data_IF_889366049131
#
_entry.id   IF_889366049131
#
_cell.length_a   1.000
_cell.length_b   1.000
_cell.length_c   1.000
_cell.angle_alpha   90.00
_cell.angle_beta   90.00
_cell.angle_gamma   90.00
#
_symmetry.space_group_name_H-M   'P 1'
#
loop_
_entity.id
_entity.type
_entity.pdbx_description
1 polymer ?
#
# COMPACT_ATOMS: atom_id res chain seq x y z
N UNK A 1 -24.48 20.43 -25.83
CA UNK A 1 -25.33 19.76 -25.71
C UNK A 1 -25.51 18.70 -25.04
N UNK A 2 -26.57 19.17 -24.16
CA UNK A 2 -26.79 18.15 -22.85
C UNK A 2 -26.92 17.03 -23.03
N UNK A 3 -26.52 16.30 -22.53
CA UNK A 3 -26.91 14.81 -23.01
C UNK A 3 -26.93 14.08 -20.76
N UNK A 4 -28.62 13.97 -20.23
CA UNK A 4 -29.38 13.03 -19.91
C UNK A 4 -28.18 12.51 -19.05
N UNK A 5 -28.49 12.69 -17.40
CA UNK A 5 -28.23 12.77 -16.20
C UNK A 5 -29.29 11.51 -16.22
N UNK A 6 -28.55 10.12 -15.31
CA UNK A 6 -29.30 9.30 -15.23
C UNK A 6 -28.76 8.96 -13.44
N UNK A 7 -30.25 9.17 -12.83
CA UNK A 7 -29.78 9.36 -11.31
C UNK A 7 -29.93 7.95 -11.19
N UNK A 8 -29.23 7.05 -10.65
CA UNK A 8 -29.37 6.23 -9.35
C UNK A 8 -29.11 6.04 -8.45
N UNK A 9 -30.41 5.82 -7.53
CA UNK A 9 -30.75 6.35 -6.30
C UNK A 9 -29.60 5.58 -5.06
N UNK A 10 -29.39 6.22 -4.12
CA UNK A 10 -28.22 5.79 -2.83
C UNK A 10 -26.84 6.37 -2.67
N UNK A 11 -26.88 7.50 -2.20
CA UNK A 11 -25.51 8.05 -1.18
C UNK A 11 -24.28 7.91 -1.90
N UNK A 12 -23.95 7.63 -2.99
CA UNK A 12 -22.24 8.13 -3.17
C UNK A 12 -22.48 9.08 -5.04
N UNK A 13 -22.20 9.85 -4.66
CA UNK A 13 -21.76 11.62 -5.78
C UNK A 13 -20.75 11.03 -6.04
N UNK A 14 -20.57 9.96 -7.54
CA UNK A 14 -19.53 9.49 -8.32
C UNK A 14 -19.69 10.49 -9.24
N UNK A 15 -19.16 11.96 -9.52
CA UNK A 15 -18.62 12.61 -10.77
C UNK A 15 -17.83 11.16 -11.77
N UNK A 16 -18.67 11.06 -12.64
CA UNK A 16 -18.14 10.87 -13.63
C UNK A 16 -18.14 11.95 -14.67
N UNK A 17 -16.80 12.50 -14.82
CA UNK A 17 -16.91 13.01 -15.88
C UNK A 17 -16.43 11.99 -16.79
N UNK A 18 -17.09 11.79 -18.03
CA UNK A 18 -16.01 11.14 -18.97
C UNK A 18 -15.85 12.42 -20.35
N UNK A 19 -14.36 12.11 -20.18
CA UNK A 19 -13.73 12.97 -20.91
C UNK A 19 -13.17 11.92 -21.64
N UNK A 20 -13.42 11.52 -23.14
CA UNK A 20 -12.54 11.20 -24.19
C UNK A 20 -11.59 11.33 -24.00
N UNK A 21 -10.20 10.96 -23.62
CA UNK A 21 -8.87 11.49 -23.76
C UNK A 21 -8.28 10.47 -24.32
N UNK A 22 -8.12 10.89 -25.53
CA UNK A 22 -6.31 9.57 -26.09
C UNK A 22 -5.61 10.26 -25.10
N UNK A 23 -4.60 9.09 -24.60
CA UNK A 23 -3.58 9.37 -23.76
C UNK A 23 -3.85 9.11 -22.40
N UNK A 24 -3.33 7.49 -21.88
CA UNK A 24 -3.38 7.12 -20.62
C UNK A 24 -2.75 8.25 -19.35
N UNK A 25 -3.20 8.82 -18.85
CA UNK A 25 -3.03 9.91 -18.09
C UNK A 25 -3.32 9.06 -16.47
N UNK A 26 -2.30 9.25 -15.59
CA UNK A 26 -2.38 8.68 -14.42
C UNK A 26 -2.79 8.86 -13.38
N UNK A 27 -4.85 8.88 -13.42
CA UNK A 27 -4.93 9.48 -12.29
C UNK A 27 -4.68 8.85 -10.86
N UNK A 28 -4.54 10.35 -10.04
CA UNK A 28 -4.86 9.21 -8.36
C UNK A 28 -5.37 9.32 -7.79
N UNK A 29 -5.76 8.32 -7.66
CA UNK A 29 -7.94 7.43 -6.94
C UNK A 29 -7.40 7.20 -5.78
N UNK A 30 -8.27 8.28 -5.13
CA UNK A 30 -8.65 7.04 -3.36
C UNK A 30 -10.08 7.22 -3.28
N UNK A 31 -10.49 5.84 -3.02
CA UNK A 31 -11.36 5.28 -2.81
C UNK A 31 -11.72 4.65 -1.32
N UNK A 32 -13.21 4.79 -0.69
CA UNK A 32 -12.82 4.01 0.32
C UNK A 32 -12.49 2.41 0.18
N UNK A 33 -12.71 2.07 1.67
CA UNK A 33 -12.09 1.13 1.99
C UNK A 33 -12.68 -0.15 1.19
N UNK A 34 -12.49 -1.20 0.32
CA UNK A 34 -12.96 -2.16 -0.23
C UNK A 34 -12.40 -3.57 0.52
N UNK A 35 -13.38 -4.48 1.14
CA UNK A 35 -13.12 -5.48 1.68
C UNK A 35 -12.91 -6.57 0.51
N UNK A 36 -12.47 -6.16 -0.62
CA UNK A 36 -11.85 -7.62 -1.33
C UNK A 36 -10.26 -7.03 -1.97
N UNK A 37 -10.08 -5.98 -1.34
CA UNK A 37 -8.40 -5.86 -0.40
C UNK A 37 -7.94 -6.94 0.16
N UNK A 38 -8.62 -7.48 1.11
CA UNK A 38 -8.21 -8.93 1.96
C UNK A 38 -8.04 -9.91 0.92
N UNK A 39 -8.79 -9.94 0.21
CA UNK A 39 -8.80 -11.81 -0.51
C UNK A 39 -8.18 -10.94 -1.80
N UNK A 40 -8.11 -10.07 -2.34
CA UNK A 40 -6.51 -9.85 -3.06
C UNK A 40 -5.38 -10.27 -2.85
N UNK A 41 -4.99 -9.49 -1.66
CA UNK A 41 -3.86 -9.65 -0.43
C UNK A 41 -3.27 -11.28 -0.19
N UNK A 42 -4.22 -11.86 0.11
CA UNK A 42 -4.57 -13.40 0.46
C UNK A 42 -3.89 -14.35 -0.90
N UNK A 43 -4.69 -13.76 -2.05
CA UNK A 43 -4.69 -14.65 -3.37
C UNK A 43 -2.74 -14.30 -3.81
N UNK A 44 -2.46 -12.88 -3.53
CA UNK A 44 -1.69 -12.66 -4.26
C UNK A 44 -0.06 -13.15 -3.51
N UNK A 45 -0.73 -13.07 -1.63
CA UNK A 45 0.48 -13.47 -1.05
C UNK A 45 1.17 -15.03 -0.93
N UNK A 46 -0.33 -15.98 -1.32
CA UNK A 46 -0.35 -17.31 -1.82
C UNK A 46 0.63 -17.56 -2.91
N UNK A 47 0.97 -16.75 -3.94
CA UNK A 47 1.92 -17.01 -4.84
C UNK A 47 3.19 -16.45 -4.59
N UNK A 48 3.47 -15.23 -3.97
CA UNK A 48 4.53 -15.14 -3.20
C UNK A 48 5.25 -15.94 -2.43
N UNK A 49 4.27 -16.79 -1.25
CA UNK A 49 4.73 -17.09 -0.51
C UNK A 49 5.41 -18.93 -1.60
N UNK A 50 4.80 -19.30 -2.38
CA UNK A 50 4.85 -20.41 -3.07
C UNK A 50 6.48 -20.30 -3.72
N UNK A 51 6.68 -18.60 -4.24
CA UNK A 51 8.06 -18.40 -4.68
C UNK A 51 8.79 -18.55 -3.50
N UNK A 52 8.71 -17.82 -2.81
CA UNK A 52 9.84 -17.47 -1.39
C UNK A 52 9.82 -18.77 -0.39
N UNK A 53 9.51 -19.88 -0.71
CA UNK A 53 9.05 -20.52 0.15
C UNK A 53 10.04 -21.50 1.14
N UNK A 54 11.43 -21.62 0.20
CA UNK A 54 13.09 -22.03 1.29
C UNK A 54 13.56 -20.61 1.86
N UNK A 55 13.03 -19.43 1.49
CA UNK A 55 13.71 -18.40 2.20
C UNK A 55 12.65 -17.81 3.10
N UNK A 56 11.44 -17.70 2.90
CA UNK A 56 10.24 -17.08 3.51
C UNK A 56 9.94 -16.69 5.08
N UNK A 57 10.13 -16.09 6.13
CA UNK A 57 9.83 -16.50 7.17
C UNK A 57 8.20 -15.44 7.71
N UNK A 58 8.47 -14.93 7.05
CA UNK A 58 6.71 -14.16 7.29
C UNK A 58 6.44 -13.52 6.13
N UNK A 59 4.95 -13.20 6.03
CA UNK A 59 4.56 -12.68 4.78
C UNK A 59 3.76 -11.67 5.45
N UNK A 60 3.30 -10.32 5.44
CA UNK A 60 2.12 -9.35 5.85
C UNK A 60 1.39 -8.54 5.05
N UNK A 61 0.33 -8.21 4.80
CA UNK A 61 -0.37 -7.14 4.32
C UNK A 61 -0.01 -5.66 5.18
N UNK A 62 0.55 -4.82 4.71
CA UNK A 62 0.85 -3.72 4.98
C UNK A 62 0.13 -2.32 3.93
N UNK A 63 0.63 -1.19 4.80
CA UNK A 63 -0.16 -0.42 3.86
C UNK A 63 -1.48 0.50 4.14
N UNK A 64 -1.84 1.21 3.17
CA UNK A 64 -3.59 1.86 4.02
C UNK A 64 -4.42 0.49 3.58
N UNK A 65 -4.18 -0.48 2.56
CA UNK A 65 -5.13 -1.29 2.28
C UNK A 65 -5.78 -2.38 2.97
N UNK A 66 -4.77 -2.52 3.99
CA UNK A 66 -4.31 -3.46 5.26
C UNK A 66 -5.39 -3.12 6.25
N UNK A 67 -5.93 -1.50 6.14
CA UNK A 67 -6.95 -0.67 7.35
C UNK A 67 -8.42 -0.65 6.95
N UNK A 68 -8.96 -1.53 7.85
CA UNK A 68 -10.23 -1.44 7.50
C UNK A 68 -10.91 -0.03 7.81
N UNK A 69 -11.71 0.18 6.73
CA UNK A 69 -12.01 1.53 6.94
C UNK A 69 -11.93 2.77 6.45
N UNK A 70 -10.61 2.24 5.63
CA UNK A 70 -9.67 3.43 5.47
C UNK A 70 -9.64 3.61 3.78
N UNK A 71 -9.81 5.11 3.75
CA UNK A 71 -9.44 5.60 2.36
C UNK A 71 -8.05 5.33 1.37
N UNK A 72 -7.97 4.83 0.54
CA UNK A 72 -6.55 4.30 -0.51
C UNK A 72 -6.82 4.33 -1.58
N UNK A 73 -5.25 4.56 -2.08
CA UNK A 73 -5.17 4.28 -3.56
C UNK A 73 -5.34 2.56 -3.66
N UNK A 74 -6.41 2.06 -4.55
CA UNK A 74 -6.24 0.81 -4.44
C UNK A 74 -5.05 -0.44 -5.15
N UNK A 75 -4.22 -0.07 -4.52
CA UNK A 75 -2.80 -1.00 -4.57
C UNK A 75 -2.33 -1.63 -2.84
N UNK A 76 -2.30 -3.03 -3.13
CA UNK A 76 -1.99 -3.94 -2.10
C UNK A 76 -0.63 -3.84 -1.85
N UNK A 77 -0.42 -3.40 -0.80
CA UNK A 77 0.95 -3.89 -0.61
C UNK A 77 1.42 -4.65 0.79
N UNK A 78 2.32 -5.83 0.28
CA UNK A 78 2.45 -7.05 0.70
C UNK A 78 4.26 -6.72 1.11
N UNK A 79 4.43 -7.20 2.30
CA UNK A 79 5.85 -6.93 2.85
C UNK A 79 5.73 -8.73 3.10
N UNK A 80 6.74 -9.58 2.88
CA UNK A 80 7.68 -10.37 2.56
C UNK A 80 9.10 -10.10 3.45
N UNK A 81 9.27 -11.20 5.16
CA UNK A 81 10.06 -11.30 5.36
C UNK A 81 10.74 -12.65 5.43
N UNK A 82 12.18 -12.08 4.56
CA UNK A 82 13.18 -13.22 4.08
C UNK A 82 14.17 -13.62 5.12
N UNK A 83 14.63 -14.98 5.19
CA UNK A 83 15.93 -15.02 5.73
C UNK A 83 17.07 -14.39 5.15
N UNK A 84 16.94 -14.62 4.18
CA UNK A 84 18.44 -13.84 3.33
C UNK A 84 18.32 -12.68 2.10
N UNK A 85 18.05 -11.73 2.06
CA UNK A 85 18.14 -10.85 1.25
C UNK A 85 18.09 -11.34 -0.27
N UNK A 86 19.97 -11.70 -0.37
CA UNK A 86 20.27 -11.34 -1.74
C UNK A 86 19.83 -12.61 -2.14
N UNK A 87 19.09 -14.01 -1.47
CA UNK A 87 18.65 -14.95 -2.36
C UNK A 87 17.30 -14.67 -3.46
N UNK A 88 16.98 -13.52 -3.10
CA UNK A 88 15.51 -12.76 -3.54
C UNK A 88 15.93 -12.76 -5.04
N UNK A 89 17.22 -12.24 -5.59
CA UNK A 89 17.19 -11.82 -6.62
C UNK A 89 17.23 -13.44 -7.96
N UNK A 90 17.48 -14.49 -7.32
CA UNK A 90 17.43 -15.76 -7.85
C UNK A 90 16.31 -16.21 -8.28
N UNK A 91 15.22 -15.14 -7.68
CA UNK A 91 14.15 -15.46 -7.94
C UNK A 91 13.21 -14.95 -8.64
N UNK A 92 13.34 -13.98 -9.30
CA UNK A 92 13.39 -12.49 -9.73
C UNK A 92 12.82 -13.26 -11.42
N UNK A 93 13.01 -14.24 -12.68
CA UNK A 93 11.93 -14.70 -13.27
C UNK A 93 11.26 -15.51 -12.75
N UNK A 94 10.69 -16.17 -11.66
CA UNK A 94 9.30 -16.21 -11.11
C UNK A 94 8.53 -15.38 -10.70
N UNK A 95 9.23 -13.98 -10.10
CA UNK A 95 8.36 -12.82 -10.23
C UNK A 95 7.44 -12.01 -11.65
N UNK A 96 8.58 -12.54 -12.52
CA UNK A 96 8.26 -11.79 -13.97
C UNK A 96 6.83 -12.33 -14.20
N UNK A 97 7.20 -14.06 -13.92
CA UNK A 97 6.35 -14.49 -14.74
C UNK A 97 4.54 -14.41 -14.23
N UNK A 98 4.77 -14.02 -12.70
CA UNK A 98 3.53 -13.81 -12.18
C UNK A 98 3.04 -12.33 -12.24
N UNK A 99 3.98 -11.28 -13.23
CA UNK A 99 3.67 -9.87 -13.61
C UNK A 99 4.46 -8.93 -12.75
N UNK A 100 5.02 -9.14 -12.52
CA UNK A 100 6.02 -8.23 -11.65
C UNK A 100 7.10 -7.76 -12.55
N UNK A 101 7.19 -6.39 -12.28
CA UNK A 101 8.46 -5.97 -12.28
C UNK A 101 9.71 -5.76 -11.28
N UNK A 102 10.69 -5.95 -11.44
CA UNK A 102 11.80 -6.26 -10.25
C UNK A 102 12.45 -4.73 -10.41
N UNK A 103 12.46 -3.69 -9.27
CA UNK A 103 12.79 -2.52 -9.38
C UNK A 103 13.95 -2.41 -8.56
N UNK A 104 14.78 -3.37 -7.81
CA UNK A 104 15.69 -3.56 -7.18
C UNK A 104 15.50 -3.24 -5.10
N UNK A 105 16.60 -2.75 -5.13
CA UNK A 105 16.18 -1.49 -3.44
C UNK A 105 15.08 -0.30 -3.67
N UNK A 106 15.41 0.12 -4.76
CA UNK A 106 14.36 1.48 -5.23
C UNK A 106 14.42 2.36 -4.08
N UNK A 107 15.53 2.65 -3.49
CA UNK A 107 16.01 4.15 -2.83
C UNK A 107 16.28 3.54 -1.22
N UNK A 108 15.35 2.33 -1.23
CA UNK A 108 15.85 1.81 0.50
C UNK A 108 16.89 0.63 0.85
N UNK A 109 18.02 0.61 1.24
CA UNK A 109 19.20 0.00 1.59
C UNK A 109 18.42 -1.52 1.87
N UNK A 110 18.65 -2.04 1.85
CA UNK A 110 18.14 -3.71 1.85
C UNK A 110 17.16 -4.08 1.92
N UNK A 111 16.21 -3.34 1.06
CA UNK A 111 14.68 -3.86 0.46
C UNK A 111 14.93 -4.43 -1.24
N UNK A 112 14.32 -5.50 -1.72
CA UNK A 112 13.71 -5.34 -2.74
C UNK A 112 12.43 -5.61 -3.37
N UNK A 113 12.19 -4.30 -4.23
CA UNK A 113 10.93 -3.81 -4.14
C UNK A 113 10.36 -4.15 -5.73
N UNK A 114 9.41 -4.80 -5.51
CA UNK A 114 8.69 -5.25 -7.02
C UNK A 114 6.92 -4.62 -6.96
N UNK A 115 6.69 -4.44 -8.32
CA UNK A 115 5.38 -3.38 -9.05
C UNK A 115 4.97 -4.25 -9.95
N UNK A 116 3.53 -4.42 -9.57
CA UNK A 116 2.81 -5.14 -11.02
C UNK A 116 1.88 -4.24 -11.06
N UNK A 117 1.45 -4.11 -12.36
CA UNK A 117 0.18 -3.74 -13.46
C UNK A 117 0.68 -2.12 -14.46
N UNK A 118 2.24 -1.87 -13.89
CA UNK A 118 2.52 -0.78 -15.16
C UNK A 118 1.81 1.16 -14.16
N UNK A 119 1.25 1.09 -15.07
CA UNK A 119 0.61 2.26 -14.68
C UNK A 119 -0.54 2.47 -13.86
N UNK A 120 -1.86 1.04 -14.29
CA UNK A 120 -2.61 0.56 -13.78
C UNK A 120 -2.36 -0.41 -12.42
N UNK A 121 -1.29 0.49 -11.75
CA UNK A 121 -0.58 -0.31 -10.49
C UNK A 121 -1.59 -1.60 -9.83
N UNK A 122 -1.48 -2.27 -9.64
CA UNK A 122 -2.74 -3.02 -8.61
C UNK A 122 -1.84 -3.39 -7.15
N UNK A 123 -0.75 -4.02 -7.46
CA UNK A 123 0.23 -4.59 -6.40
C UNK A 123 1.75 -3.64 -5.85
N UNK A 124 2.11 -3.52 -4.77
CA UNK A 124 3.25 -3.59 -4.29
C UNK A 124 4.26 -4.80 -3.45
N UNK A 125 5.68 -5.02 -3.82
CA UNK A 125 6.02 -5.72 -2.68
C UNK A 125 7.65 -4.94 -2.13
N UNK A 126 7.04 -5.38 -0.45
CA UNK A 126 8.70 -4.47 -0.06
C UNK A 126 8.93 -5.95 0.38
N UNK A 127 10.21 -6.57 -0.02
CA UNK A 127 10.85 -7.56 0.39
C UNK A 127 11.96 -7.12 1.32
N UNK A 128 12.07 -7.68 2.82
CA UNK A 128 13.05 -7.48 4.05
C UNK A 128 13.57 -8.13 4.48
N UNK A 129 14.94 -8.40 4.76
CA UNK A 129 15.53 -9.78 5.28
C UNK A 129 14.96 -9.31 6.70
N UNK A 130 15.12 -10.95 7.58
CA UNK A 130 14.22 -10.69 8.61
C UNK A 130 15.03 -9.90 10.31
N UNK A 131 16.97 -9.82 9.69
CA UNK A 131 17.50 -8.52 10.93
C UNK A 131 17.02 -7.04 10.23
N UNK A 132 16.29 -6.47 9.31
CA UNK A 132 16.10 -5.40 9.20
C UNK A 132 14.93 -5.03 10.32
N UNK A 133 14.72 -5.21 11.30
CA UNK A 133 14.02 -5.03 12.11
C UNK A 133 13.36 -3.51 12.14
N UNK A 134 14.19 -2.37 11.63
CA UNK A 134 13.71 -1.12 11.92
C UNK A 134 12.49 -0.62 10.09
N UNK A 135 12.97 -1.33 9.26
CA UNK A 135 11.59 -0.85 8.01
C UNK A 135 10.88 -1.82 8.73
N UNK A 136 10.88 -3.39 8.94
CA UNK A 136 10.17 -4.17 9.02
C UNK A 136 9.04 -3.67 10.15
N UNK A 137 9.46 -3.19 11.47
CA UNK A 137 8.52 -3.14 12.38
C UNK A 137 7.85 -1.38 11.75
N UNK A 138 8.74 -0.53 11.43
CA UNK A 138 7.67 0.81 11.00
C UNK A 138 6.89 0.35 10.12
N UNK A 139 6.51 -0.23 9.01
CA UNK A 139 5.41 -0.89 8.95
C UNK A 139 4.77 -1.29 8.99
N UNK A 140 4.58 -2.07 10.03
CA UNK A 140 3.85 -3.43 11.20
C UNK A 140 3.32 -2.09 11.98
N UNK A 141 3.83 -1.08 12.64
CA UNK A 141 3.73 -0.25 13.43
C UNK A 141 2.53 0.88 12.99
N UNK A 142 2.68 1.28 11.86
CA UNK A 142 1.85 2.41 11.54
C UNK A 142 0.56 1.45 11.03
N UNK A 143 0.91 0.24 10.49
CA UNK A 143 -0.44 -0.21 10.44
C UNK A 143 -1.36 -0.66 11.26
N UNK A 144 -1.12 -1.03 12.32
CA UNK A 144 -1.57 -1.88 13.71
C UNK A 144 -1.93 -0.50 14.17
N UNK A 145 -1.10 0.62 14.72
CA UNK A 145 -1.33 2.25 14.93
C UNK A 145 -2.78 2.33 14.37
N UNK A 146 -2.80 2.53 13.16
CA UNK A 146 -4.19 3.04 12.42
C UNK A 146 -5.22 2.18 12.42
N UNK A 147 -4.73 0.90 12.84
CA UNK A 147 -6.47 -0.29 12.93
C UNK A 147 -6.97 -0.20 14.21
N UNK A 148 -5.91 0.63 15.39
CA UNK A 148 -6.53 0.77 16.64
C UNK A 148 -6.60 2.39 17.25
N UNK A 149 -6.60 3.19 16.50
CA UNK A 149 -6.67 4.74 16.53
C UNK A 149 -7.43 5.37 14.56
N UNK A 150 -8.90 5.00 15.54
CA UNK A 150 -9.92 5.18 14.12
C UNK A 150 -9.82 6.48 13.54
N UNK A 151 -9.84 7.84 14.76
CA UNK A 151 -9.59 8.59 14.26
C UNK A 151 -8.50 9.54 13.77
N UNK A 152 -7.40 8.83 13.63
CA UNK A 152 -6.52 8.94 13.03
C UNK A 152 -5.91 8.51 11.41
N UNK A 153 -7.01 7.50 11.61
CA UNK A 153 -7.40 6.87 10.58
C UNK A 153 -8.11 7.66 9.65
N UNK A 154 -9.09 8.16 10.10
CA UNK A 154 -10.57 8.71 9.29
C UNK A 154 -9.46 10.05 8.74
N UNK A 155 -8.98 10.95 9.39
CA UNK A 155 -8.03 11.83 9.30
C UNK A 155 -7.09 12.19 8.09
N UNK A 156 -6.30 10.72 8.18
CA UNK A 156 -5.28 10.45 6.82
C UNK A 156 -6.18 9.99 5.49
N UNK A 157 -6.96 9.47 5.64
CA UNK A 157 -8.14 9.01 4.85
C UNK A 157 -8.75 10.33 4.32
N UNK A 158 -9.32 11.46 4.86
CA UNK A 158 -9.51 12.37 4.64
C UNK A 158 -8.64 13.44 3.67
N UNK A 159 -7.32 13.53 4.24
CA UNK A 159 -6.19 14.30 3.39
C UNK A 159 -5.74 13.86 2.31
N UNK A 160 -5.71 12.20 2.29
CA UNK A 160 -5.14 11.48 0.89
C UNK A 160 -6.83 11.30 -0.03
N UNK A 161 -7.58 11.78 0.37
CA UNK A 161 -8.74 12.45 -0.78
C UNK A 161 -8.73 13.63 -1.16
N UNK A 162 -8.79 14.72 -0.22
CA UNK A 162 -8.17 16.00 -0.67
C UNK A 162 -6.87 16.05 -1.47
N UNK A 163 -5.98 15.64 -1.35
CA UNK A 163 -4.86 15.32 -1.66
C UNK A 163 -4.88 14.95 -3.24
N UNK A 164 -5.69 13.94 -3.31
CA UNK A 164 -6.00 13.17 -4.83
C UNK A 164 -7.31 14.19 -5.78
N UNK A 165 -7.91 14.95 -5.34
CA UNK A 165 -8.59 15.64 -5.81
C UNK A 165 -7.53 16.84 -6.05
N UNK A 166 -6.75 17.43 -5.75
CA UNK A 166 -5.99 18.66 -5.49
C UNK A 166 -4.72 18.59 -6.74
N UNK A 167 -4.10 17.45 -6.74
CA UNK A 167 -3.14 16.60 -7.43
C UNK A 167 -3.48 15.46 -8.61
N UNK A 168 -4.69 15.70 -9.19
CA UNK A 168 -4.95 14.35 -9.42
C UNK A 168 -4.27 13.53 -10.71
N UNK A 169 -3.57 14.27 -11.06
CA UNK A 169 -2.29 14.15 -12.56
C UNK A 169 -1.13 14.57 -11.94
N UNK A 170 -0.66 14.79 -10.69
CA UNK A 170 0.42 15.07 -9.96
C UNK A 170 0.78 14.27 -9.06
N UNK A 171 1.64 12.95 -9.03
CA UNK A 171 2.47 12.41 -7.85
C UNK A 171 3.03 12.70 -7.32
N UNK A 172 3.68 13.74 -7.14
CA UNK A 172 5.11 14.34 -6.31
C UNK A 172 4.70 15.27 -5.62
N UNK A 173 3.06 16.15 -6.25
CA UNK A 173 2.38 17.10 -5.56
C UNK A 173 1.44 16.35 -3.79
N UNK A 174 1.41 15.04 -5.11
CA UNK A 174 -0.09 14.31 -3.97
C UNK A 174 0.93 13.82 -2.51
N UNK A 175 2.22 13.16 -3.33
CA UNK A 175 2.92 12.30 -2.15
C UNK A 175 4.08 13.33 -1.23
N UNK A 176 4.33 15.01 -1.49
CA UNK A 176 4.95 16.07 -0.88
C UNK A 176 3.35 16.36 0.38
N UNK A 177 2.31 16.46 -0.23
CA UNK A 177 1.40 16.99 0.32
C UNK A 177 1.05 16.08 1.68
N UNK A 178 1.19 15.01 1.32
CA UNK A 178 0.98 13.93 2.86
C UNK A 178 2.35 13.53 3.62
N UNK A 179 3.19 14.23 3.47
CA UNK A 179 5.05 13.73 3.91
C UNK A 179 4.96 14.40 5.51
N UNK A 180 4.17 15.44 5.67
CA UNK A 180 4.33 15.76 7.01
C UNK A 180 3.73 15.23 7.99
N UNK A 181 2.57 14.78 7.61
CA UNK A 181 1.23 13.91 7.82
C UNK A 181 2.04 12.44 8.24
N UNK A 182 2.73 11.73 7.09
CA UNK A 182 2.95 10.53 7.70
C UNK A 182 4.50 10.59 8.30
N UNK A 183 5.04 11.52 8.41
CA UNK A 183 6.15 11.58 8.92
C UNK A 183 5.93 11.65 10.75
N UNK A 184 4.79 12.22 10.90
CA UNK A 184 4.51 12.46 12.37
C UNK A 184 3.68 11.09 12.79
N UNK A 185 2.95 10.61 11.80
CA UNK A 185 2.28 9.27 12.04
C UNK A 185 3.04 8.28 12.34
N UNK A 186 4.06 7.90 11.55
CA UNK A 186 5.19 6.78 11.60
C UNK A 186 5.83 7.36 13.11
N UNK A 187 6.03 8.33 13.51
CA UNK A 187 6.75 8.81 15.22
C UNK A 187 5.62 7.97 15.85
N UNK A 188 4.48 8.48 15.69
CA UNK A 188 3.64 7.91 16.99
C UNK A 188 2.88 6.51 17.18
N UNK A 189 3.21 5.61 15.56
CA UNK A 189 2.79 4.62 15.53
C UNK A 189 4.33 3.51 15.91
N UNK A 190 5.47 4.03 15.82
CA UNK A 190 6.76 3.73 16.60
C UNK A 190 6.90 3.92 18.02
N UNK A 191 6.72 4.63 18.53
CA UNK A 191 6.45 4.65 20.00
C UNK A 191 5.01 4.46 20.86
N UNK A 192 4.03 4.12 20.28
CA UNK A 192 3.17 3.41 20.36
C UNK A 192 3.33 1.56 20.35
N UNK A 193 3.94 1.33 19.27
CA UNK A 193 4.70 0.27 19.13
C UNK A 193 5.84 -0.22 20.17
N UNK A 194 6.43 0.00 20.73
CA UNK A 194 7.19 -0.15 21.67
C UNK A 194 7.12 -0.15 22.82
N UNK A 195 5.75 0.61 23.31
CA UNK A 195 5.68 0.79 24.66
C UNK A 195 4.40 -0.29 24.54
N UNK A 196 3.53 -0.87 23.13
CA UNK A 196 2.77 -2.45 23.70
C UNK A 196 3.46 -3.47 23.65
N UNK A 197 5.02 -3.12 22.77
CA UNK A 197 5.45 -4.57 22.65
C UNK A 197 6.02 -5.17 24.22
N UNK A 198 6.37 -4.47 25.07
CA UNK A 198 7.07 -4.36 26.72
C UNK A 198 5.99 -5.18 27.41
N UNK A 199 4.43 -4.60 27.28
CA UNK A 199 3.39 -5.50 27.78
C UNK A 199 2.78 -6.74 27.47
N UNK A 200 3.62 -7.53 26.25
CA UNK A 200 3.67 -9.06 25.87
C UNK A 200 4.77 -9.58 26.45
N UNK A 201 5.96 -9.17 26.89
CA UNK A 201 7.06 -9.84 26.89
C UNK A 201 7.19 -10.21 28.80
N UNK A 202 5.89 -9.54 29.72
CA UNK A 202 6.55 -9.75 31.16
C UNK A 202 4.51 -11.42 31.13
#
# INVERSE_FOLDING_TARGET
MLKSIKTFSNNVVTLFVEKEIEGLEMFIQVVPYDSFWEAAYENEAQKISSILKDILVEIYHIGSTAVKGLHAKPIIDIMPVVTNISLVDKHNEEFVAIGYECMGEFGIEGRRYFRKGGDNRTHQIHIFEQSNHKDINRHIAVRDFLRTHPDIALEYGELKMELAYRFSEDIEGYCTGKDAFVKQLEKDALLWYQNNKSYKTQ
#
